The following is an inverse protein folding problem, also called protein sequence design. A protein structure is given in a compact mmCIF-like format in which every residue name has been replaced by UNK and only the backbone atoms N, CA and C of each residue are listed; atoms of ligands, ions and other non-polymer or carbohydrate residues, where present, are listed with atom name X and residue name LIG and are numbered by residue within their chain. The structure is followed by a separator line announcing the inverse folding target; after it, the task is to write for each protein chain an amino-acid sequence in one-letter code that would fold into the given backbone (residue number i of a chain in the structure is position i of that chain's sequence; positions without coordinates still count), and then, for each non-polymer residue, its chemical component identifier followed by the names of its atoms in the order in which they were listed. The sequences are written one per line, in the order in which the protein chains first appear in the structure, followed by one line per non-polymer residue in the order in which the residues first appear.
data_IF_360776314559
#
_entry.id   IF_360776314559
#
_cell.length_a   1.000
_cell.length_b   1.000
_cell.length_c   1.000
_cell.angle_alpha   90.00
_cell.angle_beta   90.00
_cell.angle_gamma   90.00
#
_symmetry.space_group_name_H-M   'P 1'
#
loop_
_entity.id
_entity.type
_entity.pdbx_description
1 polymer ?
#
# COMPACT_ATOMS: atom_id res chain seq x y z
N UNK A 1 41.43 -42.66 -11.07
CA UNK A 1 40.19 -42.10 -11.45
C UNK A 1 39.82 -40.84 -10.05
N UNK A 2 39.22 -39.80 -10.34
CA UNK A 2 39.11 -39.00 -9.16
C UNK A 2 37.48 -38.62 -8.83
N UNK A 3 36.80 -38.99 -7.48
CA UNK A 3 36.08 -39.11 -7.11
C UNK A 3 34.73 -37.36 -7.70
N UNK A 4 34.25 -37.87 -8.50
CA UNK A 4 33.28 -36.70 -8.88
C UNK A 4 32.53 -35.82 -7.20
N UNK A 5 33.39 -34.58 -7.08
CA UNK A 5 33.32 -34.23 -5.80
C UNK A 5 31.48 -33.41 -6.27
N UNK A 6 30.38 -34.26 -5.75
CA UNK A 6 28.86 -33.51 -5.84
C UNK A 6 29.18 -31.93 -4.98
N UNK A 7 29.14 -31.32 -5.59
CA UNK A 7 29.19 -29.88 -5.46
C UNK A 7 27.40 -29.95 -5.44
N UNK A 8 26.95 -30.30 -4.92
CA UNK A 8 25.23 -30.06 -4.32
C UNK A 8 25.26 -28.38 -3.86
N UNK A 9 24.91 -27.43 -5.07
CA UNK A 9 24.86 -26.49 -4.54
C UNK A 9 23.44 -26.28 -3.59
N UNK A 10 23.29 -25.04 -2.52
CA UNK A 10 22.29 -25.29 -1.39
C UNK A 10 21.02 -24.81 -2.30
N UNK A 11 19.82 -25.51 -1.96
CA UNK A 11 18.75 -24.97 -2.57
C UNK A 11 18.42 -23.95 -2.50
N UNK A 12 18.35 -22.63 -3.48
CA UNK A 12 17.68 -21.42 -3.41
C UNK A 12 16.08 -21.07 -2.40
N UNK A 13 16.58 -21.24 -1.53
CA UNK A 13 15.32 -21.31 -0.39
C UNK A 13 14.80 -19.78 -0.52
N UNK A 14 14.01 -19.21 -1.49
CA UNK A 14 13.31 -18.51 -1.89
C UNK A 14 11.48 -18.27 -1.36
N UNK A 15 11.46 -20.13 -1.05
CA UNK A 15 10.00 -20.52 -1.44
C UNK A 15 9.45 -19.88 -0.18
N UNK A 16 8.04 -20.32 -0.70
CA UNK A 16 7.26 -19.66 0.21
C UNK A 16 7.35 -20.39 1.93
N UNK A 17 7.33 -19.34 3.20
CA UNK A 17 7.31 -20.12 4.23
C UNK A 17 5.75 -20.89 4.94
N UNK A 18 6.28 -21.82 5.25
CA UNK A 18 4.77 -22.66 5.76
C UNK A 18 4.91 -23.09 7.43
N UNK A 19 3.99 -22.41 7.69
CA UNK A 19 4.41 -22.34 9.47
C UNK A 19 2.79 -23.17 10.08
N UNK A 20 2.82 -23.76 10.98
CA UNK A 20 2.12 -24.70 11.62
C UNK A 20 1.27 -24.34 12.69
N UNK A 21 0.46 -24.40 13.22
CA UNK A 21 -0.39 -23.65 14.57
C UNK A 21 -1.51 -24.86 15.38
N UNK A 22 -0.87 -25.90 15.74
CA UNK A 22 -1.60 -26.66 16.62
C UNK A 22 -2.74 -26.23 16.91
N UNK A 23 -4.22 -27.18 17.31
CA UNK A 23 -5.30 -26.33 18.04
C UNK A 23 -5.07 -26.28 19.59
N UNK A 24 -4.60 -26.87 20.04
CA UNK A 24 -3.62 -26.84 21.70
C UNK A 24 -2.90 -25.63 21.31
N UNK A 25 -1.68 -25.54 20.53
CA UNK A 25 -0.98 -24.13 20.25
C UNK A 25 -1.96 -22.55 20.13
N UNK A 26 -3.09 -22.73 19.31
CA UNK A 26 -3.93 -21.94 19.30
C UNK A 26 -4.99 -21.06 20.28
N UNK A 27 -4.96 -22.13 21.34
CA UNK A 27 -5.90 -21.74 22.34
C UNK A 27 -4.80 -21.56 23.52
N UNK A 28 -3.89 -21.69 23.35
CA UNK A 28 -2.89 -21.12 24.53
C UNK A 28 -2.19 -19.67 24.09
N UNK A 29 -2.46 -19.17 22.17
CA UNK A 29 -1.62 -18.01 22.17
C UNK A 29 -0.25 -18.21 21.75
N UNK A 30 0.18 -19.54 21.31
CA UNK A 30 1.68 -19.79 21.08
C UNK A 30 1.76 -19.32 19.89
N UNK A 31 3.25 -19.33 19.47
CA UNK A 31 3.58 -18.81 18.10
C UNK A 31 3.53 -19.90 17.01
N UNK A 32 3.03 -19.52 15.75
CA UNK A 32 3.37 -20.72 15.06
C UNK A 32 4.71 -21.35 14.78
N UNK A 33 5.05 -22.17 14.47
CA UNK A 33 6.77 -22.97 14.19
C UNK A 33 6.22 -23.42 12.87
N UNK A 34 7.85 -23.10 12.12
CA UNK A 34 7.62 -23.32 10.62
C UNK A 34 7.81 -24.58 10.47
N UNK A 35 7.32 -25.71 9.13
CA UNK A 35 7.36 -26.95 8.83
C UNK A 35 8.06 -26.82 7.80
N UNK A 36 8.50 -26.38 7.05
CA UNK A 36 9.58 -25.91 5.95
C UNK A 36 9.32 -24.48 4.80
N UNK A 37 9.96 -25.37 3.71
CA UNK A 37 9.75 -24.32 2.60
C UNK A 37 8.25 -24.80 1.73
N UNK A 38 7.55 -24.21 0.89
CA UNK A 38 6.71 -25.12 0.19
C UNK A 38 7.42 -24.94 -1.40
N UNK A 39 7.44 -25.83 -1.62
CA UNK A 39 7.66 -26.93 -3.32
C UNK A 39 7.00 -26.88 -4.11
N UNK A 40 5.67 -27.32 -3.67
CA UNK A 40 4.35 -27.25 -4.31
C UNK A 40 3.08 -27.15 -3.77
N UNK A 41 2.25 -26.67 -3.91
CA UNK A 41 0.57 -26.76 -3.71
C UNK A 41 0.04 -26.91 -4.78
N UNK A 42 -1.49 -27.40 -4.08
CA UNK A 42 -2.48 -27.62 -4.92
C UNK A 42 -3.71 -27.57 -4.12
N UNK A 43 -5.05 -27.39 -5.25
CA UNK A 43 -6.40 -27.22 -4.80
C UNK A 43 -6.36 -26.28 -3.53
N UNK A 44 -5.94 -25.04 -3.27
CA UNK A 44 -6.08 -23.78 -1.97
C UNK A 44 -7.52 -23.35 -2.74
N UNK A 45 -8.02 -23.41 -4.36
CA UNK A 45 -9.03 -22.78 -4.55
C UNK A 45 -10.34 -23.97 -4.48
N UNK A 46 -10.03 -24.85 -4.59
CA UNK A 46 -10.90 -25.85 -4.88
C UNK A 46 -12.10 -25.76 -3.60
N UNK A 47 -12.84 -26.63 -4.33
CA UNK A 47 -14.63 -26.91 -3.39
C UNK A 47 -15.77 -26.29 -4.38
N UNK A 48 -16.35 -27.29 -5.11
CA UNK A 48 -17.56 -27.09 -5.88
C UNK A 48 -18.88 -27.06 -4.82
N UNK A 49 -19.36 -26.25 -5.25
CA UNK A 49 -20.68 -25.78 -4.62
C UNK A 49 -21.91 -26.42 -5.25
N UNK A 50 -22.50 -27.60 -4.65
CA UNK A 50 -23.90 -28.31 -5.16
C UNK A 50 -24.88 -27.19 -4.71
N UNK A 51 -25.73 -26.82 -5.63
CA UNK A 51 -26.34 -25.93 -5.80
C UNK A 51 -27.68 -27.14 -5.64
N UNK A 52 -28.81 -26.69 -4.40
CA UNK A 52 -29.63 -27.85 -4.20
C UNK A 52 -30.76 -26.60 -4.76
N UNK A 53 -31.62 -27.23 -6.11
CA UNK A 53 -32.25 -26.99 -6.30
C UNK A 53 -33.82 -27.25 -5.84
N UNK A 54 -34.49 -26.52 -5.10
CA UNK A 54 -36.09 -27.09 -4.50
C UNK A 54 -37.28 -26.63 -5.62
N UNK A 55 -37.59 -27.70 -5.93
CA UNK A 55 -39.15 -27.19 -6.10
C UNK A 55 -40.13 -27.38 -4.88
N UNK A 56 -40.44 -25.97 -4.86
CA UNK A 56 -41.24 -25.96 -3.63
C UNK A 56 -42.54 -26.93 -4.36
N UNK A 57 -42.80 -27.72 -2.80
CA UNK A 57 -44.27 -28.58 -3.03
C UNK A 57 -45.47 -28.31 -2.69
N UNK A 58 -45.34 -27.29 -2.19
CA UNK A 58 -46.30 -26.14 -1.77
C UNK A 58 -46.71 -24.55 -1.73
N UNK A 59 -46.24 -24.15 -2.51
CA UNK A 59 -45.69 -22.52 -3.27
C UNK A 59 -46.18 -22.52 -4.55
N UNK A 60 -46.64 -22.00 -5.14
CA UNK A 60 -47.51 -21.61 -6.63
C UNK A 60 -46.46 -20.96 -6.97
N UNK A 61 -46.38 -19.60 -6.67
CA UNK A 61 -45.81 -18.17 -6.60
C UNK A 61 -44.51 -18.09 -6.92
N UNK A 62 -43.25 -19.10 -6.69
CA UNK A 62 -42.50 -19.22 -6.88
C UNK A 62 -41.90 -19.88 -7.98
N UNK A 63 -41.41 -20.03 -9.21
CA UNK A 63 -40.50 -21.05 -10.22
C UNK A 63 -39.46 -21.88 -9.20
N UNK A 64 -38.61 -21.05 -8.96
CA UNK A 64 -37.52 -21.85 -8.18
C UNK A 64 -36.90 -21.41 -6.46
N UNK A 65 -36.80 -22.12 -5.82
CA UNK A 65 -36.02 -21.61 -4.54
C UNK A 65 -34.52 -22.23 -4.46
N UNK A 66 -33.71 -21.12 -4.60
CA UNK A 66 -32.28 -21.46 -4.54
C UNK A 66 -31.77 -21.35 -3.35
N UNK A 67 -32.13 -23.00 -2.35
CA UNK A 67 -31.31 -22.87 -1.24
C UNK A 67 -29.52 -22.69 -1.57
N UNK A 68 -28.96 -22.26 -0.42
CA UNK A 68 -27.71 -21.95 -0.26
C UNK A 68 -26.84 -23.51 -0.14
N UNK A 69 -26.01 -24.50 -1.28
CA UNK A 69 -26.20 -25.58 -1.32
C UNK A 69 -25.30 -25.81 -0.10
N UNK A 70 -24.23 -27.57 -0.31
CA UNK A 70 -23.38 -27.72 0.57
C UNK A 70 -21.91 -27.39 0.05
N UNK A 71 -21.44 -26.61 0.57
CA UNK A 71 -19.52 -25.95 0.24
C UNK A 71 -18.84 -27.41 0.12
N UNK A 72 -18.67 -27.99 -0.11
CA UNK A 72 -17.78 -29.50 -0.17
C UNK A 72 -15.88 -29.05 0.42
N UNK A 73 -15.45 -29.61 0.97
CA UNK A 73 -14.38 -29.66 1.53
C UNK A 73 -13.68 -29.57 0.67
N UNK A 74 -12.41 -29.03 -0.13
CA UNK A 74 -11.04 -28.73 -1.18
C UNK A 74 -10.18 -29.87 -0.62
N UNK A 75 -9.64 -30.79 -1.18
CA UNK A 75 -8.45 -31.75 -0.96
C UNK A 75 -7.23 -30.84 -1.35
N UNK A 76 -6.24 -30.14 -0.87
CA UNK A 76 -5.23 -29.87 -0.75
C UNK A 76 -4.47 -30.84 -0.91
N UNK A 77 -3.16 -30.60 -1.89
CA UNK A 77 -2.27 -31.23 -1.61
C UNK A 77 -0.44 -30.70 -1.43
N UNK A 78 0.11 -30.04 -0.86
CA UNK A 78 1.35 -29.94 -0.64
C UNK A 78 2.45 -30.61 -0.27
N UNK A 79 3.53 -29.93 -0.82
CA UNK A 79 5.11 -30.72 -1.02
C UNK A 79 5.55 -29.63 -0.10
N UNK A 80 6.65 -30.01 1.12
CA UNK A 80 7.24 -28.90 1.77
C UNK A 80 8.51 -30.39 2.07
N UNK A 81 10.01 -28.95 2.02
CA UNK A 81 11.49 -29.10 1.93
C UNK A 81 11.82 -28.51 3.06
N UNK A 82 11.79 -30.09 3.98
CA UNK A 82 11.91 -29.34 5.75
C UNK A 82 13.11 -29.61 6.21
N UNK A 83 14.28 -30.56 5.77
CA UNK A 83 15.47 -30.78 6.11
C UNK A 83 16.14 -30.63 4.85
N UNK A 84 17.54 -29.55 4.99
CA UNK A 84 18.82 -29.71 3.84
C UNK A 84 19.75 -29.15 4.51
N UNK A 85 20.85 -29.18 3.72
CA UNK A 85 22.29 -28.50 3.75
C UNK A 85 22.02 -27.00 3.29
N UNK A 86 22.06 -25.83 3.64
CA UNK A 86 22.52 -24.43 3.30
C UNK A 86 24.22 -23.80 3.96
N UNK A 87 24.58 -23.57 3.27
CA UNK A 87 26.38 -22.77 3.58
C UNK A 87 26.97 -23.26 4.88
N UNK A 88 26.88 -25.11 4.71
CA UNK A 88 27.74 -26.22 5.51
C UNK A 88 26.91 -26.20 6.57
N UNK A 89 25.51 -25.73 6.66
CA UNK A 89 24.38 -26.40 8.18
C UNK A 89 23.37 -26.46 7.97
N UNK A 90 23.00 -27.50 8.92
CA UNK A 90 21.79 -28.47 8.67
C UNK A 90 20.51 -27.59 8.85
N UNK A 91 19.50 -27.54 8.24
CA UNK A 91 18.53 -26.40 8.42
C UNK A 91 17.37 -27.11 8.90
N UNK A 92 16.39 -27.69 9.89
CA UNK A 92 15.84 -29.19 9.98
C UNK A 92 14.78 -27.89 11.07
N UNK A 93 13.18 -27.89 10.11
CA UNK A 93 12.52 -27.40 10.62
C UNK A 93 11.20 -28.56 11.28
N UNK A 94 11.18 -28.10 12.98
CA UNK A 94 9.74 -29.38 13.73
C UNK A 94 8.54 -29.25 13.57
N UNK A 95 8.04 -27.85 12.87
CA UNK A 95 6.81 -28.16 12.76
C UNK A 95 6.26 -29.19 11.54
N UNK A 96 7.08 -29.77 11.08
CA UNK A 96 6.88 -31.19 10.42
C UNK A 96 6.50 -32.27 11.16
N UNK A 97 7.09 -32.25 11.90
CA UNK A 97 6.73 -33.53 13.20
C UNK A 97 5.18 -32.77 13.92
N UNK A 98 4.86 -31.72 14.17
CA UNK A 98 3.05 -31.36 14.23
C UNK A 98 2.44 -31.94 13.24
N UNK A 99 3.07 -31.89 11.83
CA UNK A 99 1.65 -32.48 11.04
C UNK A 99 1.77 -33.87 10.85
N UNK A 100 2.78 -34.49 11.42
CA UNK A 100 2.87 -35.71 11.42
C UNK A 100 1.90 -36.25 13.03
N UNK A 101 2.28 -35.69 13.69
CA UNK A 101 1.28 -36.39 14.99
C UNK A 101 -0.05 -35.48 14.91
N UNK A 102 -0.18 -34.44 14.08
CA UNK A 102 -1.66 -34.36 13.71
C UNK A 102 -3.01 -35.26 12.92
N UNK A 103 -1.90 -36.23 11.68
CA UNK A 103 -2.03 -36.62 10.91
C UNK A 103 -2.48 -38.08 11.63
N UNK A 104 -1.52 -38.81 12.36
CA UNK A 104 -1.58 -39.31 13.62
C UNK A 104 -2.83 -39.36 14.70
N UNK A 105 -2.63 -38.03 15.11
CA UNK A 105 -4.04 -38.08 15.97
C UNK A 105 -5.04 -37.73 15.31
N UNK A 106 -5.45 -37.77 14.62
CA UNK A 106 -6.25 -36.89 13.56
C UNK A 106 -6.85 -35.80 13.80
N UNK A 107 -6.14 -35.11 14.06
CA UNK A 107 -6.29 -33.82 14.49
C UNK A 107 -6.65 -32.45 13.13
N UNK A 108 -7.36 -31.42 13.81
CA UNK A 108 -7.31 -30.30 13.03
C UNK A 108 -5.89 -29.03 13.24
N UNK A 109 -5.54 -28.91 11.98
CA UNK A 109 -4.46 -27.79 12.70
C UNK A 109 -5.07 -26.60 11.52
N UNK A 110 -4.25 -25.22 11.79
CA UNK A 110 -3.88 -24.47 10.77
C UNK A 110 -2.64 -24.36 10.23
N UNK A 111 -2.43 -24.22 9.00
CA UNK A 111 -1.13 -23.77 8.36
C UNK A 111 -1.30 -22.51 7.78
N UNK A 112 -0.49 -21.61 8.03
CA UNK A 112 -0.19 -20.41 7.85
C UNK A 112 0.47 -20.52 6.52
N UNK A 113 0.32 -19.93 5.27
CA UNK A 113 1.25 -19.79 4.29
C UNK A 113 1.30 -18.28 3.74
N UNK A 114 2.58 -17.41 3.61
CA UNK A 114 3.04 -16.76 3.26
C UNK A 114 3.09 -16.51 2.00
N UNK A 115 2.39 -16.00 1.32
CA UNK A 115 1.88 -16.02 -0.81
C UNK A 115 2.96 -14.45 -0.59
N UNK A 116 4.00 -14.98 -1.83
CA UNK A 116 5.04 -14.25 -2.85
C UNK A 116 3.98 -13.36 -3.72
N UNK A 117 3.13 -12.55 -2.64
CA UNK A 117 2.83 -10.92 -3.81
C UNK A 117 3.10 -9.60 -3.61
N UNK A 118 2.92 -8.48 -3.68
CA UNK A 118 3.33 -7.33 -3.42
C UNK A 118 3.15 -6.96 -1.82
N UNK A 119 1.71 -7.53 -1.31
CA UNK A 119 1.41 -6.93 -0.25
C UNK A 119 1.61 -8.00 1.24
N UNK A 120 2.44 -9.07 0.23
CA UNK A 120 3.03 -10.53 1.16
C UNK A 120 2.14 -11.48 1.96
N UNK A 121 1.17 -11.11 1.49
CA UNK A 121 -0.43 -11.49 1.86
C UNK A 121 0.03 -12.95 2.79
N UNK A 122 -0.57 -13.14 4.30
CA UNK A 122 -0.52 -14.03 4.93
C UNK A 122 -1.91 -14.75 5.18
N UNK A 123 -1.91 -15.53 4.96
CA UNK A 123 -3.60 -17.29 5.00
C UNK A 123 -3.43 -18.16 6.29
N UNK A 124 -4.11 -17.96 6.82
CA UNK A 124 -4.55 -18.87 8.17
C UNK A 124 -5.50 -19.91 7.25
N UNK A 125 -5.29 -20.86 6.99
CA UNK A 125 -5.99 -22.45 6.50
C UNK A 125 -6.16 -23.13 7.54
N UNK A 126 -7.54 -23.78 7.88
CA UNK A 126 -7.83 -24.41 8.71
C UNK A 126 -7.62 -25.94 8.41
N UNK A 127 -7.21 -26.92 7.80
CA UNK A 127 -7.15 -28.26 7.34
C UNK A 127 -6.98 -29.29 8.72
N UNK A 128 -7.65 -30.29 7.94
CA UNK A 128 -7.73 -31.98 8.35
C UNK A 128 -6.66 -32.58 7.29
N UNK A 129 -5.73 -32.88 7.78
CA UNK A 129 -4.15 -34.06 7.13
C UNK A 129 -5.02 -35.29 7.20
N UNK A 130 -5.17 -35.82 5.78
CA UNK A 130 -5.68 -37.14 5.55
C UNK A 130 -4.70 -38.11 4.83
N UNK A 131 -3.31 -37.54 4.61
CA UNK A 131 -2.46 -38.38 4.37
C UNK A 131 -0.94 -37.36 4.65
N UNK A 132 0.02 -38.47 4.84
CA UNK A 132 1.19 -37.70 5.40
C UNK A 132 2.39 -38.96 4.83
N UNK A 133 3.15 -38.18 4.07
CA UNK A 133 4.36 -39.04 3.65
C UNK A 133 5.67 -38.45 4.09
N UNK A 134 6.89 -39.10 4.51
CA UNK A 134 7.80 -37.85 4.31
C UNK A 134 9.45 -39.09 3.60
N UNK A 135 10.09 -38.20 2.60
CA UNK A 135 10.98 -38.68 1.55
C UNK A 135 12.43 -38.13 1.94
N UNK A 136 13.41 -38.99 1.72
CA UNK A 136 14.86 -38.46 1.23
C UNK A 136 14.74 -38.15 -0.29
N UNK A 137 14.95 -37.41 -0.18
CA UNK A 137 15.36 -37.10 -1.55
C UNK A 137 17.26 -37.25 -1.45
N UNK A 138 17.63 -37.12 -3.00
CA UNK A 138 19.22 -36.55 -3.08
C UNK A 138 20.39 -35.66 -2.54
N UNK A 139 21.20 -35.52 -2.38
CA UNK A 139 21.82 -34.53 -1.11
C UNK A 139 21.48 -34.22 0.07
N UNK A 140 21.01 -35.17 1.02
CA UNK A 140 20.40 -34.80 2.21
C UNK A 140 19.43 -33.97 2.09
N UNK A 141 18.68 -34.05 1.52
CA UNK A 141 17.26 -32.95 1.07
C UNK A 141 16.61 -33.91 1.81
N UNK A 142 15.25 -33.31 2.43
CA UNK A 142 14.08 -34.10 3.05
C UNK A 142 12.83 -33.49 2.95
N UNK A 143 11.51 -33.96 2.06
CA UNK A 143 10.96 -33.24 1.75
C UNK A 143 9.29 -34.24 2.36
N UNK A 144 8.37 -33.28 2.68
CA UNK A 144 7.04 -33.93 3.31
C UNK A 144 6.34 -33.61 2.72
N UNK A 145 5.38 -34.41 1.94
CA UNK A 145 3.92 -34.57 1.12
C UNK A 145 2.49 -34.83 1.85
N UNK A 146 1.74 -33.81 1.83
CA UNK A 146 0.70 -33.24 3.03
C UNK A 146 -0.56 -33.78 1.75
N UNK A 147 -1.28 -34.37 2.27
CA UNK A 147 -2.69 -34.02 1.58
C UNK A 147 -3.79 -34.31 2.70
N UNK A 148 -4.54 -32.78 2.49
CA UNK A 148 -5.39 -32.12 3.88
C UNK A 148 -6.59 -32.00 2.82
N UNK A 149 -8.41 -32.04 3.91
CA UNK A 149 -9.11 -31.48 3.45
C UNK A 149 -9.30 -29.84 3.97
N UNK A 150 -9.65 -29.12 3.27
CA UNK A 150 -9.26 -27.29 3.78
C UNK A 150 -10.58 -27.43 4.74
N UNK A 151 -11.27 -26.76 5.54
CA UNK A 151 -11.64 -26.36 6.61
C UNK A 151 -12.20 -24.89 6.38
N UNK A 152 -13.32 -24.89 5.40
CA UNK A 152 -13.46 -23.80 5.96
C UNK A 152 -13.01 -22.56 4.62
N UNK A 153 -13.19 -21.14 4.97
CA UNK A 153 -12.38 -20.16 4.04
C UNK A 153 -11.39 -19.87 4.74
N UNK A 154 -9.96 -19.30 3.53
CA UNK A 154 -8.73 -19.25 4.26
C UNK A 154 -9.22 -17.66 5.29
N UNK A 155 -8.64 -17.26 6.14
CA UNK A 155 -8.20 -15.98 6.62
C UNK A 155 -7.02 -15.61 6.40
N UNK A 156 -7.49 -14.28 5.50
CA UNK A 156 -6.31 -13.28 5.91
C UNK A 156 -6.07 -12.81 6.86
N UNK A 157 -4.47 -12.98 7.64
CA UNK A 157 -4.18 -12.55 8.70
C UNK A 157 -3.18 -11.54 8.32
N UNK A 158 -2.62 -11.23 6.95
CA UNK A 158 -1.62 -10.19 6.75
C UNK A 158 -1.16 -9.35 7.61
N UNK A 159 0.18 -9.15 8.59
CA UNK A 159 0.08 -8.28 9.27
C UNK A 159 0.56 -6.80 8.52
N UNK A 160 -0.20 -5.67 8.88
CA UNK A 160 0.10 -4.44 9.16
C UNK A 160 1.09 -4.09 8.56
N UNK A 161 1.84 -3.20 7.39
CA UNK A 161 3.00 -2.88 7.62
C UNK A 161 2.95 -1.60 6.67
N UNK A 162 4.18 -0.17 6.98
CA UNK A 162 4.00 0.94 6.59
C UNK A 162 4.37 0.39 5.15
N UNK A 163 4.46 1.40 4.78
CA UNK A 163 5.48 1.05 3.73
C UNK A 163 6.33 1.84 3.41
N UNK A 164 7.22 1.24 2.31
CA UNK A 164 8.84 1.24 2.40
C UNK A 164 9.51 1.80 1.15
N UNK A 165 10.33 2.39 1.58
CA UNK A 165 11.33 3.27 0.06
C UNK A 165 11.95 3.85 0.22
N UNK A 166 12.97 4.75 -0.55
CA UNK A 166 14.09 5.56 -0.67
C UNK A 166 13.56 7.03 -0.63
N UNK A 167 12.35 6.97 -0.98
CA UNK A 167 11.56 8.27 -1.08
C UNK A 167 10.18 8.06 -0.22
N UNK A 168 10.21 7.71 0.35
CA UNK A 168 9.00 7.25 1.40
C UNK A 168 9.14 7.71 3.24
N UNK A 169 8.86 8.80 3.18
CA UNK A 169 9.08 9.08 5.33
C UNK A 169 7.74 8.85 5.90
N UNK A 170 8.54 8.15 7.29
CA UNK A 170 6.72 8.45 8.09
C UNK A 170 7.39 8.92 9.20
N UNK A 171 6.23 10.25 9.87
CA UNK A 171 6.82 11.43 10.74
C UNK A 171 5.48 11.45 11.46
N UNK A 172 5.80 11.80 12.74
CA UNK A 172 4.21 12.48 13.38
C UNK A 172 5.09 14.60 13.83
N UNK A 173 6.00 15.15 12.63
CA UNK A 173 6.00 15.91 13.01
C UNK A 173 5.15 16.76 11.60
N UNK A 174 4.91 17.89 12.53
CA UNK A 174 3.99 18.82 11.47
C UNK A 174 4.39 19.65 10.25
N UNK A 175 3.72 19.69 9.37
CA UNK A 175 4.25 19.78 7.56
C UNK A 175 2.72 21.15 7.68
N UNK A 176 3.27 22.27 7.16
CA UNK A 176 2.85 23.46 6.88
C UNK A 176 2.36 23.40 5.71
N UNK A 177 1.23 23.43 5.01
CA UNK A 177 1.03 23.41 3.43
C UNK A 177 1.62 24.39 2.95
N UNK A 178 2.17 24.66 1.65
CA UNK A 178 2.65 26.08 1.16
C UNK A 178 3.87 25.85 1.41
N UNK A 179 4.98 25.77 2.43
CA UNK A 179 5.76 26.08 3.06
C UNK A 179 6.98 25.10 2.20
N UNK A 180 8.49 25.72 2.20
CA UNK A 180 9.28 24.74 1.65
C UNK A 180 10.18 23.73 2.38
N UNK A 181 9.91 22.67 1.86
CA UNK A 181 11.09 21.90 2.68
C UNK A 181 11.73 20.98 1.64
N UNK A 182 13.32 21.60 1.17
CA UNK A 182 13.99 21.07 0.15
C UNK A 182 14.73 19.40 0.22
N UNK A 183 14.66 18.84 1.64
CA UNK A 183 15.36 17.87 1.78
C UNK A 183 13.78 16.76 1.32
N UNK A 184 12.69 17.47 1.13
CA UNK A 184 11.36 16.55 0.95
C UNK A 184 11.32 16.15 -0.26
N UNK A 185 11.96 16.89 -1.28
CA UNK A 185 11.55 16.71 -3.07
C UNK A 185 11.64 15.35 -3.56
N UNK A 186 10.55 14.97 -4.11
CA UNK A 186 9.99 13.94 -4.31
C UNK A 186 9.78 12.78 -4.15
N UNK A 187 9.45 13.35 -2.33
CA UNK A 187 9.01 12.14 -1.09
C UNK A 187 7.60 12.20 -0.99
N UNK A 188 7.34 11.18 -0.71
CA UNK A 188 6.16 10.56 0.25
C UNK A 188 6.15 10.65 1.12
N UNK A 189 5.45 11.74 2.10
CA UNK A 189 5.25 11.87 3.39
C UNK A 189 4.23 11.22 4.19
N UNK A 190 4.14 10.27 4.94
CA UNK A 190 2.97 9.59 5.90
C UNK A 190 2.87 10.33 7.14
N UNK A 191 2.10 11.36 7.15
CA UNK A 191 2.31 12.18 8.62
C UNK A 191 1.30 11.37 9.39
N UNK A 192 1.61 11.27 11.06
CA UNK A 192 0.31 10.62 11.89
C UNK A 192 0.44 12.05 13.10
N UNK A 193 -0.94 12.07 12.36
CA UNK A 193 -0.89 13.18 13.88
C UNK A 193 -0.96 12.05 15.34
N UNK A 194 -1.15 10.67 15.64
CA UNK A 194 -1.21 10.41 16.75
C UNK A 194 0.00 9.27 16.71
N UNK A 195 1.28 10.20 17.51
CA UNK A 195 2.46 9.04 17.42
C UNK A 195 2.55 8.38 17.62
N UNK A 196 1.55 7.43 18.43
CA UNK A 196 1.52 5.89 18.96
C UNK A 196 1.34 5.25 17.66
N UNK A 197 0.35 5.68 16.91
CA UNK A 197 0.16 5.05 15.40
C UNK A 197 0.96 4.97 14.61
N UNK A 198 2.28 5.57 14.52
CA UNK A 198 3.51 5.18 13.91
C UNK A 198 4.04 3.55 14.00
N UNK A 199 3.83 3.21 15.40
CA UNK A 199 4.43 1.72 15.96
C UNK A 199 2.57 0.70 15.89
N UNK A 200 1.64 1.41 15.92
CA UNK A 200 0.60 0.25 16.33
C UNK A 200 -0.56 0.95 15.98
N UNK A 201 -0.68 0.88 14.63
CA UNK A 201 -1.79 1.72 14.29
C UNK A 201 -3.51 1.15 14.76
N UNK A 202 -4.60 1.62 15.46
CA UNK A 202 -5.97 1.51 15.65
C UNK A 202 -7.01 2.20 14.67
N UNK A 203 -7.63 0.82 14.62
CA UNK A 203 -9.08 1.24 14.15
C UNK A 203 -9.45 2.49 14.38
N UNK A 204 -10.07 3.35 12.97
CA UNK A 204 -9.79 4.86 12.95
C UNK A 204 -8.91 5.87 12.95
N UNK A 205 -7.42 4.98 13.39
CA UNK A 205 -6.26 6.50 13.24
C UNK A 205 -6.29 6.36 12.16
N UNK A 206 -5.65 8.19 11.87
CA UNK A 206 -5.68 9.04 10.93
C UNK A 206 -4.38 9.07 10.56
N UNK A 207 -3.84 8.97 9.20
CA UNK A 207 -2.97 9.80 9.02
C UNK A 207 -3.03 10.81 7.44
N UNK A 208 -2.05 11.23 7.28
CA UNK A 208 -2.32 12.47 5.93
C UNK A 208 -1.02 12.22 4.92
N UNK A 209 -1.31 12.02 3.76
CA UNK A 209 0.00 11.83 3.04
C UNK A 209 0.04 12.72 1.92
N UNK A 210 1.43 13.28 2.57
CA UNK A 210 1.47 14.52 1.16
C UNK A 210 2.72 13.96 0.51
N UNK A 211 2.36 13.98 -1.31
CA UNK A 211 3.06 14.05 -2.31
C UNK A 211 4.01 15.68 -2.66
N UNK A 212 5.09 15.32 -1.86
CA UNK A 212 6.30 16.72 -2.46
C UNK A 212 6.71 16.51 -4.18
N UNK A 213 6.19 18.09 -4.79
CA UNK A 213 7.13 17.87 -6.13
C UNK A 213 8.85 18.14 -6.04
N UNK A 214 9.49 16.99 -7.56
CA UNK A 214 10.06 17.32 -7.63
C UNK A 214 11.83 17.93 -7.39
N UNK A 215 10.95 19.25 -7.58
CA UNK A 215 11.44 20.92 -8.26
C UNK A 215 12.12 21.83 -6.88
N UNK A 216 11.01 21.68 -6.37
CA UNK A 216 11.13 23.23 -5.29
C UNK A 216 10.78 22.10 -3.73
N UNK A 217 9.89 21.42 -3.76
CA UNK A 217 10.06 20.81 -2.85
C UNK A 217 8.37 21.43 -1.52
N UNK A 218 7.79 22.34 -2.33
CA UNK A 218 6.00 22.81 -1.54
C UNK A 218 5.43 22.09 -1.25
N UNK A 219 5.16 21.53 0.54
CA UNK A 219 3.98 21.25 0.79
C UNK A 219 2.93 21.13 -0.03
N UNK A 220 2.38 19.89 -0.18
CA UNK A 220 0.77 20.07 -1.06
C UNK A 220 -0.27 19.66 0.11
N UNK A 221 -1.29 20.08 -0.20
CA UNK A 221 -2.43 19.59 0.49
C UNK A 221 -2.40 18.04 0.92
N UNK A 222 -2.29 17.56 1.80
CA UNK A 222 -2.37 16.26 2.13
C UNK A 222 -3.62 15.20 1.98
N UNK A 223 -3.62 14.18 1.28
CA UNK A 223 -4.63 13.36 1.20
C UNK A 223 -5.02 12.07 2.57
N UNK A 224 -6.00 12.92 2.92
CA UNK A 224 -6.67 12.25 4.50
C UNK A 224 -7.34 10.34 4.42
N UNK A 225 -6.21 10.07 5.08
CA UNK A 225 -6.41 8.13 5.07
C UNK A 225 -6.72 7.97 6.19
N UNK A 226 -7.62 6.98 6.56
CA UNK A 226 -8.13 6.34 7.94
C UNK A 226 -8.08 4.75 7.90
N UNK A 227 -7.66 4.11 9.21
CA UNK A 227 -7.25 3.08 9.58
C UNK A 227 -8.70 2.12 9.63
N UNK A 228 -8.84 1.25 8.82
CA UNK A 228 -9.99 0.28 8.74
C UNK A 228 -10.08 -0.91 9.81
N UNK A 229 -11.11 -1.71 9.37
CA UNK A 229 -11.57 -2.97 10.41
C UNK A 229 -10.70 -3.92 9.61
N UNK A 230 -9.79 -3.90 8.27
CA UNK A 230 -9.34 -4.54 7.34
C UNK A 230 -7.51 -4.31 7.81
N UNK A 231 -7.41 -3.47 8.76
CA UNK A 231 -5.81 -3.12 8.74
C UNK A 231 -5.08 -2.95 7.71
N UNK A 232 -6.01 -1.72 7.42
CA UNK A 232 -5.45 -0.64 5.84
C UNK A 232 -5.80 0.60 6.08
N UNK A 233 -4.87 1.40 5.54
CA UNK A 233 -4.93 3.06 5.38
C UNK A 233 -6.29 2.96 4.18
N UNK A 234 -7.24 3.63 4.15
CA UNK A 234 -8.02 4.03 2.82
C UNK A 234 -8.10 5.17 2.66
N UNK A 235 -8.12 5.58 1.95
CA UNK A 235 -8.88 7.19 1.39
C UNK A 235 -10.20 7.81 1.79
N UNK A 236 -9.97 8.67 2.52
CA UNK A 236 -11.02 9.40 3.43
C UNK A 236 -11.69 9.88 2.26
N UNK A 237 -13.14 10.33 1.92
CA UNK A 237 -14.00 10.76 1.04
C UNK A 237 -13.76 12.69 1.52
N UNK A 238 -13.19 12.99 1.46
CA UNK A 238 -12.51 14.24 2.04
C UNK A 238 -12.02 15.26 0.33
N UNK A 239 -13.31 15.55 0.04
CA UNK A 239 -12.73 16.71 -1.04
C UNK A 239 -11.71 17.76 -0.45
N UNK A 240 -10.46 17.48 -1.09
CA UNK A 240 -9.49 18.83 -0.79
C UNK A 240 -10.20 20.24 -1.91
N UNK A 241 -10.65 21.32 -0.59
CA UNK A 241 -10.62 22.62 -1.15
C UNK A 241 -9.74 22.83 -2.59
N UNK A 242 -9.50 23.53 -3.75
CA UNK A 242 -8.94 23.93 -4.73
C UNK A 242 -7.50 23.96 -4.81
N UNK A 243 -6.55 23.29 -5.14
CA UNK A 243 -5.31 23.44 -5.57
C UNK A 243 -4.93 24.94 -6.01
N UNK A 244 -4.14 25.40 -5.62
CA UNK A 244 -4.46 27.01 -6.55
C UNK A 244 -3.77 26.39 -8.32
N UNK A 245 -5.07 27.33 -9.13
CA UNK A 245 -4.78 26.91 -10.21
C UNK A 245 -4.78 28.85 -10.77
N UNK A 246 -3.60 28.34 -11.90
CA UNK A 246 -3.26 29.98 -12.42
C UNK A 246 -4.80 31.02 -13.06
N UNK A 247 -4.44 31.97 -13.19
CA UNK A 247 -5.80 32.16 -13.96
C UNK A 247 -5.87 32.81 -15.31
N UNK A 248 -7.26 32.01 -15.98
CA UNK A 248 -7.17 31.26 -17.02
C UNK A 248 -8.43 32.75 -17.49
N UNK A 249 -7.69 33.65 -18.38
CA UNK A 249 -8.22 34.49 -19.01
C UNK A 249 -7.74 35.47 -20.05
N UNK A 250 -8.48 35.27 -20.73
CA UNK A 250 -7.93 36.13 -22.43
C UNK A 250 -6.41 37.21 -22.40
N UNK A 251 -7.26 38.20 -21.09
CA UNK A 251 -6.77 39.49 -20.80
C UNK A 251 -5.80 38.97 -19.92
N UNK A 252 -5.28 38.30 -19.34
CA UNK A 252 -4.23 37.84 -18.03
C UNK A 252 -2.80 37.25 -18.94
N UNK A 253 -2.14 37.65 -18.27
CA UNK A 253 -0.36 37.45 -19.03
C UNK A 253 0.27 36.97 -17.72
N UNK A 254 0.60 35.93 -17.76
CA UNK A 254 1.92 35.05 -16.93
C UNK A 254 2.83 35.57 -17.20
N UNK A 255 4.04 35.81 -16.71
CA UNK A 255 5.43 37.07 -17.20
C UNK A 255 6.30 35.97 -15.94
N UNK A 256 7.66 35.79 -16.38
CA UNK A 256 8.98 35.09 -15.96
C UNK A 256 9.65 35.64 -15.99
N UNK A 257 9.90 36.56 -16.52
CA UNK A 257 11.56 36.83 -17.76
C UNK A 257 11.39 38.67 -17.67
N UNK A 258 10.39 39.14 -18.16
CA UNK A 258 10.62 40.68 -18.25
C UNK A 258 9.43 41.14 -17.34
N UNK A 259 10.12 42.31 -16.22
CA UNK A 259 8.98 42.89 -15.29
C UNK A 259 8.67 44.61 -16.68
N UNK A 260 6.99 44.60 -16.42
CA UNK A 260 6.76 45.93 -17.28
C UNK A 260 7.16 47.00 -16.38
N UNK A 261 7.69 48.04 -17.24
CA UNK A 261 8.23 49.14 -16.53
C UNK A 261 7.28 50.38 -16.39
N UNK A 262 7.05 50.80 -15.07
CA UNK A 262 5.58 52.01 -15.43
C UNK A 262 5.61 52.94 -15.70
N UNK A 263 4.81 53.46 -16.57
CA UNK A 263 5.05 54.69 -17.49
C UNK A 263 5.15 54.20 -19.22
N UNK A 264 6.02 53.13 -19.40
CA UNK A 264 6.33 52.59 -20.40
C UNK A 264 4.91 52.00 -21.44
N UNK A 265 4.84 52.33 -22.51
CA UNK A 265 3.60 51.80 -23.38
C UNK A 265 3.88 50.71 -23.94
N UNK A 266 3.23 49.75 -23.82
CA UNK A 266 2.82 48.76 -24.55
C UNK A 266 1.41 48.08 -25.45
N UNK A 267 2.01 48.59 -26.75
CA UNK A 267 0.97 48.38 -27.68
C UNK A 267 0.29 47.04 -28.19
N UNK A 268 0.89 45.90 -28.06
CA UNK A 268 0.53 44.81 -28.17
C UNK A 268 -0.56 43.98 -27.09
N UNK A 269 -0.44 44.95 -25.56
CA UNK A 269 -0.69 44.72 -23.95
C UNK A 269 -2.11 45.75 -23.97
N UNK A 270 -2.37 46.22 -24.63
CA UNK A 270 -3.56 47.26 -24.28
C UNK A 270 -4.66 46.50 -23.64
N UNK A 271 -5.17 47.32 -22.61
CA UNK A 271 -6.56 46.41 -21.60
C UNK A 271 -5.88 45.14 -21.13
N UNK A 272 -4.61 44.76 -20.86
CA UNK A 272 -4.25 43.53 -20.49
C UNK A 272 -4.01 43.69 -19.05
N UNK A 273 -3.92 42.60 -17.95
CA UNK A 273 -3.21 42.65 -16.88
C UNK A 273 -2.06 41.22 -16.61
N UNK A 274 -0.94 42.05 -16.13
CA UNK A 274 0.22 41.45 -16.25
C UNK A 274 0.38 40.86 -14.85
N UNK A 275 0.65 39.60 -14.29
CA UNK A 275 1.07 39.24 -13.36
C UNK A 275 2.69 38.52 -13.28
N UNK A 276 3.59 39.41 -13.09
CA UNK A 276 4.77 39.14 -13.32
C UNK A 276 5.45 38.64 -11.74
N UNK A 277 6.01 37.28 -12.06
CA UNK A 277 6.29 36.70 -11.19
C UNK A 277 8.06 36.60 -10.77
N UNK A 278 8.95 37.37 -9.52
CA UNK A 278 9.70 37.46 -9.89
C UNK A 278 11.02 36.28 -9.49
N UNK A 279 10.03 35.49 -8.70
CA UNK A 279 10.98 33.99 -9.03
C UNK A 279 9.80 32.98 -10.07
N UNK A 280 10.40 32.66 -11.06
CA UNK A 280 9.79 31.55 -12.27
C UNK A 280 8.73 30.31 -11.10
N UNK A 281 9.38 29.76 -10.59
CA UNK A 281 9.01 28.37 -10.10
C UNK A 281 7.48 28.92 -9.64
N UNK A 282 7.19 30.13 -9.05
CA UNK A 282 6.10 30.73 -7.74
C UNK A 282 4.87 30.51 -9.25
N UNK A 283 5.09 30.70 -10.62
CA UNK A 283 3.67 30.34 -11.79
C UNK A 283 3.43 28.87 -11.17
N UNK A 284 4.25 27.72 -10.70
CA UNK A 284 3.83 26.45 -11.10
C UNK A 284 3.90 25.79 -9.76
N UNK A 285 4.58 26.32 -8.74
CA UNK A 285 5.02 25.91 -7.26
C UNK A 285 4.79 26.44 -6.53
N UNK A 286 4.10 27.81 -6.36
CA UNK A 286 3.48 28.68 -5.12
C UNK A 286 3.87 28.39 -4.28
N UNK A 287 4.20 29.12 -3.25
CA UNK A 287 4.88 28.56 -1.59
C UNK A 287 4.63 29.75 -1.28
N UNK A 288 4.06 29.64 0.35
CA UNK A 288 3.82 30.57 1.55
C UNK A 288 4.97 31.75 1.14
N UNK A 289 4.19 33.10 1.12
CA UNK A 289 5.35 34.37 1.00
C UNK A 289 5.76 34.57 -0.30
N UNK A 290 5.88 33.85 -1.01
CA UNK A 290 6.34 34.22 -2.73
C UNK A 290 5.66 35.12 -2.80
N UNK A 291 5.81 36.36 -3.52
CA UNK A 291 5.61 37.86 -4.08
C UNK A 291 5.36 37.31 -5.67
N UNK A 292 3.91 37.76 -6.10
CA UNK A 292 4.17 38.19 -7.56
C UNK A 292 3.84 40.10 -7.28
N UNK A 293 3.89 40.62 -8.95
CA UNK A 293 3.89 41.69 -9.11
C UNK A 293 2.54 42.26 -10.25
N UNK A 294 1.50 42.35 -9.95
CA UNK A 294 0.62 43.24 -10.80
C UNK A 294 0.67 44.50 -11.03
N UNK A 295 0.81 44.24 -12.86
CA UNK A 295 0.52 45.51 -13.53
C UNK A 295 -0.75 45.40 -14.34
N UNK A 296 -1.68 46.65 -14.76
CA UNK A 296 -2.75 46.79 -15.99
C UNK A 296 -2.08 47.57 -16.65
N UNK A 297 -2.01 46.89 -18.13
CA UNK A 297 -1.87 48.02 -18.88
C UNK A 297 -3.44 49.08 -19.74
N UNK A 298 -2.96 50.26 -20.08
CA UNK A 298 -3.92 50.85 -19.73
C UNK A 298 -4.95 50.55 -21.15
N UNK A 299 -6.34 50.70 -21.60
CA UNK A 299 -7.08 50.07 -22.91
C UNK A 299 -6.85 50.54 -24.25
N UNK A 300 -6.42 51.52 -23.61
CA UNK A 300 -6.38 53.29 -25.20
C UNK A 300 -4.68 53.60 -25.24
N UNK A 301 -4.12 53.61 -24.13
CA UNK A 301 -2.62 54.20 -24.76
C UNK A 301 -1.79 52.63 -24.20
N UNK A 302 -1.97 51.99 -23.55
CA UNK A 302 -1.04 50.77 -24.12
C UNK A 302 0.06 51.07 -22.59
N UNK A 303 -0.03 51.96 -21.53
CA UNK A 303 0.62 52.53 -20.56
C UNK A 303 1.00 51.51 -19.04
N UNK A 304 1.44 50.45 -18.91
CA UNK A 304 1.56 50.07 -17.64
C UNK A 304 1.66 51.04 -16.56
N UNK A 305 0.63 50.62 -15.65
CA UNK A 305 0.61 51.06 -14.07
C UNK A 305 1.77 50.96 -13.19
N UNK A 306 1.85 51.53 -12.01
CA UNK A 306 2.45 50.77 -11.33
C UNK A 306 1.82 49.73 -10.45
N UNK A 307 3.56 48.61 -10.19
CA UNK A 307 3.32 47.66 -9.38
C UNK A 307 2.22 47.15 -8.22
N UNK A 308 1.49 46.60 -8.33
CA UNK A 308 0.69 46.05 -6.90
C UNK A 308 1.02 44.51 -6.59
N UNK A 309 2.13 44.85 -4.93
CA UNK A 309 2.49 43.53 -4.58
C UNK A 309 1.54 42.43 -4.33
N UNK A 310 1.65 41.06 -4.46
CA UNK A 310 0.24 39.96 -4.12
C UNK A 310 1.69 39.02 -3.59
N UNK A 311 0.79 38.71 -2.38
CA UNK A 311 2.30 37.56 -1.87
C UNK A 311 0.49 36.43 -1.65
N UNK A 312 1.41 34.88 -1.91
CA UNK A 312 0.56 33.90 -1.67
C UNK A 312 0.50 33.12 -0.46
N UNK A 313 -0.48 32.79 0.20
CA UNK A 313 -0.72 32.77 1.12
C UNK A 313 -1.35 31.40 1.51
N UNK A 314 -1.37 30.25 1.24
CA UNK A 314 -2.46 28.97 1.12
C UNK A 314 -3.68 29.05 -0.31
N UNK A 315 -3.17 28.50 -1.52
CA UNK A 315 -3.78 28.92 -1.93
C UNK A 315 -4.22 30.11 -2.68
N UNK A 316 -3.97 31.10 -2.25
CA UNK A 316 -4.26 32.32 -3.21
C UNK A 316 -3.46 33.24 -2.90
N UNK A 317 -2.99 34.24 -3.96
CA UNK A 317 -2.52 35.35 -3.86
C UNK A 317 -3.37 36.85 -3.49
N UNK A 318 -2.50 37.11 -2.44
CA UNK A 318 -3.75 38.37 -2.13
C UNK A 318 -2.87 39.86 -1.91
N UNK A 319 -3.27 40.97 -2.17
CA UNK A 319 -2.75 42.03 -2.23
C UNK A 319 -1.68 42.57 -0.81
N UNK A 320 -0.83 42.35 -1.16
CA UNK A 320 0.22 42.70 0.19
C UNK A 320 -0.20 44.26 1.09
N UNK A 321 -0.21 44.39 2.28
CA UNK A 321 -0.67 45.43 3.16
C UNK A 321 -2.06 45.65 3.31
N UNK A 322 -2.67 45.06 2.89
CA UNK A 322 -4.27 45.06 3.24
C UNK A 322 -4.05 44.39 4.63
N UNK A 323 -4.27 45.49 5.88
CA UNK A 323 -4.51 44.49 6.93
C UNK A 323 -6.06 44.41 6.85
N UNK A 324 -6.94 43.14 7.25
CA UNK A 324 -8.04 43.58 7.43
C UNK A 324 -8.18 43.90 9.03
#
# INVERSE_FOLDING_TARGET
MPKEKIISEAPDVQGLRVLVLSRAMEIAGSTPVQAGFLTSISGLKGGSRESQKLSPINDRDYEEINAVGKKTSATVNMSLLYKFVKDGKTQDFEGVNYLEKAFEENEEVFIIVEVNDERKTTLKIKMKITGFEVTSEANNKFSANITAEKIGEAKDITPFRFEEGDNIEHTSDALNVGDVYADKKSKTIYYYPNPSTLKTPQTNDERLVYIFDSIRGVCPYANKQIFNESKEFIDSEQEHEDKWVKEDDENIIHEIKNEPTQGQTYEELKGKTIYFYPNPLSLTYPANKDIRKKYTCDGSSGVASSATEEEFNINKFTQKGRKK
#
